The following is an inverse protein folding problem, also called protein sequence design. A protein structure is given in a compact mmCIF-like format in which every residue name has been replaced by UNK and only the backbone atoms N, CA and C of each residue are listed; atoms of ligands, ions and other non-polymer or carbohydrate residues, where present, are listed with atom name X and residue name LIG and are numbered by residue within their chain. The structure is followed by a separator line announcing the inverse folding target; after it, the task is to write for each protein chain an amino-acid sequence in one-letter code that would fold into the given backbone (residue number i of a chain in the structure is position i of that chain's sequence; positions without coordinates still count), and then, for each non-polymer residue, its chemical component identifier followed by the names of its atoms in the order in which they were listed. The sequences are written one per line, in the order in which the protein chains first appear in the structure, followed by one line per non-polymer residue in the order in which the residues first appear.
data_IF_084712870665
#
_entry.id   IF_084712870665
#
_cell.length_a   1.000
_cell.length_b   1.000
_cell.length_c   1.000
_cell.angle_alpha   90.00
_cell.angle_beta   90.00
_cell.angle_gamma   90.00
#
_symmetry.space_group_name_H-M   'P 1'
#
loop_
_entity.id
_entity.type
_entity.pdbx_description
1 polymer ?
#
# COMPACT_ATOMS: atom_id res chain seq x y z
N UNK A 1 7.93 16.09 -3.84
CA UNK A 1 9.11 15.41 -3.85
C UNK A 1 8.61 15.69 -2.36
N UNK A 2 8.78 14.85 -1.51
CA UNK A 2 9.12 14.97 -0.29
C UNK A 2 10.35 14.43 -0.32
N UNK A 3 11.56 15.04 0.02
CA UNK A 3 13.04 14.41 -0.27
C UNK A 3 12.92 14.90 1.87
N UNK A 4 12.11 14.10 2.66
CA UNK A 4 12.69 14.24 4.16
C UNK A 4 13.79 13.72 4.14
N UNK A 5 14.79 14.87 4.81
CA UNK A 5 16.34 14.58 5.48
C UNK A 5 15.99 14.34 6.85
N UNK A 6 14.85 13.79 6.90
CA UNK A 6 14.48 13.24 8.14
C UNK A 6 14.93 11.42 8.27
N UNK A 7 16.23 11.50 9.28
CA UNK A 7 16.58 9.25 9.32
C UNK A 7 15.66 9.10 10.20
N UNK A 8 14.71 8.38 10.15
CA UNK A 8 13.65 7.62 10.82
C UNK A 8 14.67 6.00 11.49
N UNK A 9 14.42 6.25 12.70
CA UNK A 9 15.02 4.91 13.19
C UNK A 9 14.39 4.32 13.11
N UNK A 10 12.38 3.54 12.90
CA UNK A 10 11.83 2.48 12.65
C UNK A 10 11.03 2.77 11.54
N UNK A 11 11.67 2.39 10.40
CA UNK A 11 10.64 2.26 9.11
C UNK A 11 9.65 1.12 9.08
N UNK A 12 8.58 0.76 8.84
CA UNK A 12 7.23 -0.36 8.38
C UNK A 12 6.83 0.09 7.08
N UNK A 13 7.38 -0.98 6.70
CA UNK A 13 6.88 -1.13 5.10
C UNK A 13 5.68 -2.20 5.06
N UNK A 14 4.43 -2.25 4.63
CA UNK A 14 3.09 -2.69 4.49
C UNK A 14 2.86 -2.82 2.65
N UNK A 15 2.99 -4.28 2.42
CA UNK A 15 2.47 -4.99 1.37
C UNK A 15 1.34 -4.66 0.96
N UNK A 16 0.42 -5.01 -0.18
CA UNK A 16 -0.70 -4.78 -1.19
C UNK A 16 -1.83 -5.16 0.18
N UNK A 17 -3.01 -4.26 0.55
CA UNK A 17 -4.32 -4.72 1.80
C UNK A 17 -5.02 -5.02 0.72
N UNK A 18 -5.38 -4.38 -0.65
CA UNK A 18 -6.52 -4.62 -1.59
C UNK A 18 -8.02 -4.69 -0.74
N UNK A 19 -8.57 -3.65 -0.20
CA UNK A 19 -9.54 -3.55 0.71
C UNK A 19 -9.74 -4.59 2.02
N UNK A 20 -8.30 -5.03 2.29
CA UNK A 20 -8.47 -6.23 3.77
C UNK A 20 -8.24 -5.74 5.27
N UNK A 21 -9.36 -4.76 5.29
CA UNK A 21 -9.19 -3.21 6.29
C UNK A 21 -9.17 -4.39 7.91
N UNK A 22 -9.79 -5.49 7.69
CA UNK A 22 -10.02 -6.26 9.01
C UNK A 22 -8.55 -6.47 9.87
N UNK A 23 -7.65 -6.82 8.54
CA UNK A 23 -6.70 -7.60 8.80
C UNK A 23 -5.43 -6.18 8.68
N UNK A 24 -5.36 -5.64 8.07
CA UNK A 24 -5.20 -3.92 8.35
C UNK A 24 -5.04 -3.46 9.80
N UNK A 25 -6.44 -3.49 10.48
CA UNK A 25 -6.49 -3.06 11.85
C UNK A 25 -5.64 -4.19 12.82
N UNK A 26 -5.70 -5.09 12.01
CA UNK A 26 -4.98 -6.12 13.67
C UNK A 26 -3.46 -6.30 13.22
N UNK A 27 -3.14 -6.25 11.69
CA UNK A 27 -1.34 -5.86 11.80
C UNK A 27 -1.18 -4.27 12.44
N UNK A 28 -2.15 -3.23 12.07
CA UNK A 28 -1.62 -2.26 12.95
C UNK A 28 -1.49 -2.15 14.20
N UNK A 29 -2.30 -3.18 15.01
CA UNK A 29 -2.40 -2.86 16.22
C UNK A 29 -1.19 -3.90 17.08
N UNK A 30 -0.24 -4.49 16.23
CA UNK A 30 0.86 -5.40 16.44
C UNK A 30 2.07 -4.76 15.98
N UNK A 31 1.89 -3.63 15.59
CA UNK A 31 3.45 -2.72 15.19
C UNK A 31 3.17 -1.90 16.50
N UNK A 32 4.74 -1.91 17.35
CA UNK A 32 5.42 -1.29 18.03
C UNK A 32 5.53 0.21 17.72
N UNK A 33 4.36 1.20 17.03
CA UNK A 33 4.54 2.35 16.66
C UNK A 33 4.51 3.62 17.58
N UNK A 34 5.31 4.53 17.03
CA UNK A 34 5.52 5.45 18.02
C UNK A 34 5.43 7.13 17.01
N UNK A 35 5.76 7.79 17.92
CA UNK A 35 5.75 9.68 16.63
C UNK A 35 6.75 9.35 15.94
N UNK A 36 8.21 8.90 16.19
CA UNK A 36 9.40 9.01 15.31
C UNK A 36 9.12 7.78 14.14
N UNK A 37 7.82 6.63 14.25
CA UNK A 37 7.95 5.72 13.35
C UNK A 37 7.47 6.44 11.85
N UNK A 38 8.11 6.00 10.81
CA UNK A 38 7.64 5.92 9.83
C UNK A 38 7.14 4.87 9.08
N UNK A 39 5.62 5.10 8.38
CA UNK A 39 4.95 3.87 7.96
C UNK A 39 4.48 3.83 6.72
N UNK A 40 5.35 3.20 5.50
CA UNK A 40 5.32 3.02 4.34
C UNK A 40 4.28 1.89 3.40
N UNK A 41 2.86 2.68 3.04
CA UNK A 41 1.80 1.76 1.99
C UNK A 41 2.71 1.79 0.76
N UNK A 42 2.65 0.02 0.25
CA UNK A 42 3.79 -0.19 -0.75
C UNK A 42 2.56 0.01 -1.84
N UNK A 43 1.18 0.74 -2.25
CA UNK A 43 0.10 0.52 -2.71
C UNK A 43 -0.66 -0.76 -3.16
N UNK A 44 -1.97 -0.57 -4.08
CA UNK A 44 -3.12 -1.88 -3.89
C UNK A 44 -3.51 -1.64 -2.81
N UNK A 45 -4.21 -0.22 -2.15
CA UNK A 45 -4.80 -0.27 -1.10
C UNK A 45 -6.32 -0.63 -1.23
N UNK A 46 -6.59 -0.31 -2.35
CA UNK A 46 -8.05 -0.99 -3.33
C UNK A 46 -8.44 -1.89 -3.83
N UNK A 47 -9.73 -2.26 -4.25
CA UNK A 47 -9.44 -3.37 -5.18
C UNK A 47 -9.56 -4.85 -4.68
N UNK A 48 -10.55 -6.07 -4.93
CA UNK A 48 -10.46 -7.23 -4.71
C UNK A 48 -11.37 -7.41 -3.43
N UNK A 49 -10.82 -6.72 -2.23
CA UNK A 49 -11.49 -6.77 -0.79
C UNK A 49 -12.49 -5.92 -1.00
N UNK A 50 -12.90 -6.28 0.32
CA UNK A 50 -14.78 -5.85 0.64
C UNK A 50 -14.89 -3.99 0.91
N UNK A 51 -13.41 -3.96 1.69
CA UNK A 51 -13.74 -3.09 2.78
C UNK A 51 -12.28 -1.69 2.14
N UNK A 52 -12.44 -1.41 0.77
CA UNK A 52 -11.45 -0.40 0.37
C UNK A 52 -11.30 1.21 0.74
N UNK A 53 -13.25 1.35 1.21
CA UNK A 53 -13.20 2.57 1.74
C UNK A 53 -12.44 2.87 3.24
N UNK A 54 -12.63 1.56 4.04
CA UNK A 54 -12.13 1.41 5.38
C UNK A 54 -10.74 1.62 5.77
N UNK A 55 -10.11 0.93 4.59
CA UNK A 55 -8.42 0.90 4.04
C UNK A 55 -8.13 2.31 4.19
N UNK A 56 -8.86 3.33 3.80
CA UNK A 56 -8.62 5.04 3.34
C UNK A 56 -8.56 5.61 4.38
N UNK A 57 -9.95 5.00 5.31
CA UNK A 57 -10.25 5.53 6.36
C UNK A 57 -8.67 5.17 7.59
N UNK A 58 -8.82 4.20 7.35
CA UNK A 58 -7.52 3.52 8.21
C UNK A 58 -6.14 4.50 8.39
N UNK A 59 -5.55 4.59 6.80
CA UNK A 59 -4.87 5.23 6.56
C UNK A 59 -4.65 6.65 6.84
N UNK A 60 -5.41 7.39 6.96
CA UNK A 60 -5.84 8.69 6.95
C UNK A 60 -5.80 9.10 8.62
N UNK A 61 -6.95 7.87 9.58
CA UNK A 61 -6.27 8.04 10.54
C UNK A 61 -5.09 7.97 11.28
N UNK A 62 -4.22 6.83 10.38
CA UNK A 62 -2.45 6.85 11.17
C UNK A 62 -2.07 7.54 10.69
N UNK A 63 -2.26 8.97 9.83
CA UNK A 63 -1.20 10.11 9.69
C UNK A 63 -1.29 10.88 10.77
N UNK A 64 -2.70 11.30 12.35
CA UNK A 64 -2.30 11.68 12.92
C UNK A 64 -1.63 11.05 14.18
N UNK A 65 -1.13 9.68 14.47
CA UNK A 65 -0.03 9.69 15.04
C UNK A 65 1.42 9.18 14.88
N UNK A 66 1.71 8.71 13.64
CA UNK A 66 2.80 8.34 13.14
C UNK A 66 3.16 9.32 11.98
N UNK A 67 4.22 9.38 11.44
CA UNK A 67 4.48 9.73 9.66
C UNK A 67 4.16 8.28 9.04
N UNK A 68 3.34 9.01 7.76
CA UNK A 68 2.89 8.02 6.88
C UNK A 68 3.68 8.20 5.55
N UNK A 69 3.71 7.61 4.26
CA UNK A 69 3.77 7.17 3.24
C UNK A 69 2.96 6.25 2.86
N UNK A 70 2.36 6.71 1.29
CA UNK A 70 1.49 5.75 0.57
C UNK A 70 1.76 5.95 -0.91
N UNK A 71 2.23 4.15 -1.34
CA UNK A 71 2.47 5.09 -2.96
C UNK A 71 1.36 4.88 -3.79
N UNK A 72 1.49 4.84 -4.87
CA UNK A 72 0.44 4.26 -6.00
C UNK A 72 0.43 2.90 -6.20
N UNK A 73 0.22 2.25 -6.18
CA UNK A 73 -0.28 1.16 -6.98
C UNK A 73 -1.03 0.81 -8.33
N UNK A 74 -0.80 0.33 -9.35
CA UNK A 74 -1.55 -0.07 -10.36
C UNK A 74 -3.25 -0.14 -9.87
N UNK A 75 -3.84 -0.21 -9.12
CA UNK A 75 -4.95 -0.69 -8.68
C UNK A 75 -5.64 1.04 -8.21
N UNK A 76 -5.02 1.54 -7.63
CA UNK A 76 -5.24 3.00 -7.42
C UNK A 76 -5.26 3.87 -8.66
N UNK A 77 -4.13 3.60 -10.07
CA UNK A 77 -4.34 4.45 -10.82
C UNK A 77 -5.16 3.73 -12.31
N UNK A 78 -5.84 2.41 -12.31
CA UNK A 78 -6.90 2.15 -12.63
C UNK A 78 -8.04 2.53 -11.70
N UNK A 79 -8.40 2.92 -10.50
CA UNK A 79 -9.39 3.65 -10.26
C UNK A 79 -9.63 5.21 -10.43
N UNK A 80 -8.60 5.95 -10.25
CA UNK A 80 -8.22 7.20 -10.90
C UNK A 80 -8.61 7.76 -12.25
N UNK A 81 -8.41 6.48 -13.30
CA UNK A 81 -8.85 6.48 -14.12
C UNK A 81 -10.16 6.41 -14.94
N UNK A 82 -10.81 5.19 -14.35
CA UNK A 82 -12.44 5.29 -14.40
C UNK A 82 -13.02 6.36 -13.64
N UNK A 83 -12.84 6.89 -12.48
CA UNK A 83 -13.10 7.95 -12.12
C UNK A 83 -13.16 9.11 -12.90
N UNK A 84 -12.02 9.69 -13.93
CA UNK A 84 -12.14 10.50 -15.12
C UNK A 84 -12.63 10.50 -16.07
N UNK A 85 -12.30 9.04 -16.76
CA UNK A 85 -13.05 8.24 -18.21
C UNK A 85 -13.61 7.02 -17.54
N UNK A 86 -14.84 7.34 -17.29
CA UNK A 86 -15.50 5.84 -16.92
C UNK A 86 -16.29 4.84 -17.93
N UNK A 87 -15.89 5.53 -19.33
CA UNK A 87 -16.13 5.16 -20.28
C UNK A 87 -14.69 4.74 -21.67
N UNK A 88 -13.71 4.47 -20.81
CA UNK A 88 -12.39 4.26 -21.06
C UNK A 88 -12.37 1.95 -21.18
N UNK A 89 -11.08 2.05 -21.95
CA UNK A 89 -10.77 0.54 -21.49
C UNK A 89 -10.55 0.50 -20.34
N UNK A 90 -9.43 1.49 -19.84
CA UNK A 90 -8.52 1.49 -18.43
C UNK A 90 -10.09 1.41 -17.80
N UNK A 91 -11.35 1.79 -17.63
CA UNK A 91 -12.16 1.71 -17.13
C UNK A 91 -12.63 0.03 -16.77
N UNK A 92 -12.77 -0.49 -18.04
CA UNK A 92 -12.94 -2.18 -18.13
C UNK A 92 -11.83 -3.17 -17.32
N UNK A 93 -10.32 -2.37 -17.61
CA UNK A 93 -9.69 -2.84 -17.04
C UNK A 93 -9.90 -2.97 -15.29
N UNK A 94 -10.32 -1.80 -14.53
CA UNK A 94 -10.75 -1.72 -13.41
C UNK A 94 -11.94 -2.73 -12.66
N UNK A 95 -12.71 -2.36 -13.58
CA UNK A 95 -14.02 -3.81 -13.25
C UNK A 95 -13.72 -4.94 -13.59
N UNK A 96 -13.04 -5.26 -14.52
CA UNK A 96 -12.22 -6.96 -14.49
C UNK A 96 -11.18 -6.94 -13.02
N UNK A 97 -10.27 -5.90 -12.64
CA UNK A 97 -9.36 -6.74 -11.76
C UNK A 97 -9.81 -5.85 -10.42
N UNK A 98 -11.22 -6.25 -9.86
CA UNK A 98 -11.89 -5.74 -9.21
C UNK A 98 -12.28 -4.73 -8.02
N UNK A 99 -12.35 -3.88 -9.24
CA UNK A 99 -13.18 -2.66 -8.40
C UNK A 99 -14.30 -2.39 -8.70
N UNK A 100 -15.46 -3.28 -9.02
CA UNK A 100 -17.02 -3.22 -8.21
C UNK A 100 -16.89 -3.28 -6.81
N UNK A 101 -15.51 -4.42 -6.11
CA UNK A 101 -15.69 -4.25 -4.69
C UNK A 101 -15.10 -2.66 -4.25
N UNK A 102 -14.65 -1.84 -4.97
CA UNK A 102 -14.17 -0.75 -4.48
C UNK A 102 -15.37 0.09 -4.73
N UNK A 103 -15.87 0.28 -5.73
CA UNK A 103 -17.17 1.06 -6.13
C UNK A 103 -18.13 0.48 -4.55
N UNK A 104 -18.64 -0.85 -4.48
CA UNK A 104 -19.72 -1.59 -3.36
C UNK A 104 -19.27 -1.15 -1.93
N UNK A 105 -17.90 -0.59 -1.35
CA UNK A 105 -17.40 -0.04 -0.03
C UNK A 105 -17.81 1.20 -0.28
N UNK A 106 -17.92 1.72 -1.30
CA UNK A 106 -18.06 3.66 -1.76
C UNK A 106 -19.76 3.43 -1.87
N UNK A 107 -20.52 2.37 -1.77
CA UNK A 107 -22.65 2.30 -2.06
C UNK A 107 -22.88 3.53 -1.68
N UNK A 108 -23.59 4.37 -2.18
CA UNK A 108 -24.51 5.75 -1.88
C UNK A 108 -25.82 5.31 -2.84
N UNK A 109 -26.94 4.65 -2.27
CA UNK A 109 -28.37 4.83 -2.75
C UNK A 109 -28.99 5.98 -3.70
N UNK A 110 -28.09 7.27 -3.05
CA UNK A 110 -28.89 8.58 -2.49
C UNK A 110 -28.16 9.37 -4.00
N UNK A 111 -26.84 8.57 -4.31
CA UNK A 111 -25.98 9.24 -5.57
C UNK A 111 -26.47 8.74 -6.93
N UNK A 112 -26.67 9.27 -7.84
CA UNK A 112 -26.87 8.99 -9.78
C UNK A 112 -25.89 8.02 -10.10
N UNK A 113 -24.85 7.72 -9.54
CA UNK A 113 -23.76 6.84 -9.87
C UNK A 113 -23.82 5.25 -8.91
N UNK A 114 -24.85 5.66 -8.32
CA UNK A 114 -24.62 4.77 -6.85
C UNK A 114 -23.53 3.92 -6.20
N UNK A 115 -22.32 5.01 -6.17
CA UNK A 115 -21.41 4.94 -4.83
C UNK A 115 -21.08 6.49 -5.00
N UNK A 116 -20.17 6.76 -3.74
CA UNK A 116 -20.21 8.15 -3.24
C UNK A 116 -18.68 8.54 -3.20
N UNK A 117 -17.37 8.85 -3.20
CA UNK A 117 -16.00 9.37 -3.14
C UNK A 117 -16.11 10.45 -1.83
N UNK A 118 -15.83 10.46 -0.62
CA UNK A 118 -15.45 11.15 -0.09
C UNK A 118 -14.15 12.02 -0.69
N UNK A 119 -14.51 13.26 -0.79
CA UNK A 119 -13.62 14.21 -1.12
C UNK A 119 -12.35 14.06 -0.59
N UNK A 120 -11.78 14.25 0.53
CA UNK A 120 -11.04 13.65 1.25
C UNK A 120 -10.14 12.70 0.67
N UNK A 121 -10.87 11.18 0.50
CA UNK A 121 -10.32 9.93 -0.15
C UNK A 121 -9.74 10.52 -1.38
N UNK A 122 -10.76 11.10 -2.36
CA UNK A 122 -10.57 11.26 -3.43
C UNK A 122 -8.79 12.62 -3.34
N UNK A 123 -8.80 13.40 -2.85
CA UNK A 123 -7.80 13.86 -2.81
C UNK A 123 -6.43 13.59 -2.07
N UNK A 124 -6.65 12.33 -1.32
CA UNK A 124 -5.65 10.95 -0.99
C UNK A 124 -4.75 10.50 -1.99
N UNK A 125 -5.63 9.79 -2.81
CA UNK A 125 -5.79 8.70 -3.61
C UNK A 125 -4.82 9.74 -4.73
N UNK A 126 -5.31 11.08 -5.51
CA UNK A 126 -4.59 11.74 -6.23
C UNK A 126 -3.51 12.19 -6.35
N UNK A 127 -3.40 12.18 -4.78
CA UNK A 127 -1.54 12.97 -4.35
C UNK A 127 -0.76 11.66 -3.94
N UNK A 128 -1.25 10.42 -4.18
CA UNK A 128 -0.24 9.31 -4.19
C UNK A 128 1.26 9.38 -4.99
N UNK A 129 2.49 9.37 -4.63
CA UNK A 129 3.44 9.60 -5.63
C UNK A 129 3.54 8.06 -6.01
N UNK A 130 3.96 7.81 -7.06
CA UNK A 130 4.66 6.36 -7.68
C UNK A 130 5.72 5.77 -7.37
N UNK A 131 6.56 6.49 -6.51
CA UNK A 131 7.88 6.15 -5.59
C UNK A 131 7.86 7.36 -4.17
N UNK A 132 8.48 6.23 -3.36
CA UNK A 132 9.08 7.50 -2.00
C UNK A 132 10.22 7.08 -1.94
N UNK A 133 11.68 7.75 -1.61
CA UNK A 133 12.94 7.22 -1.24
C UNK A 133 12.63 7.64 0.38
N UNK A 134 13.54 6.90 1.04
CA UNK A 134 14.18 6.94 2.65
C UNK A 134 14.85 6.31 3.14
N UNK A 135 15.85 6.60 3.73
CA UNK A 135 17.27 6.13 4.28
C UNK A 135 17.85 5.60 3.03
N UNK A 136 18.44 4.55 2.91
CA UNK A 136 18.69 3.31 2.26
C UNK A 136 17.88 2.56 1.09
N UNK A 137 16.89 2.74 1.74
CA UNK A 137 15.59 1.82 0.65
C UNK A 137 14.76 3.12 -0.16
N UNK A 138 14.32 2.43 -1.45
CA UNK A 138 13.13 2.83 -2.41
C UNK A 138 12.26 2.29 -2.54
N UNK A 139 10.94 2.68 -2.32
CA UNK A 139 10.32 2.22 -2.64
C UNK A 139 9.13 2.66 -3.93
N UNK A 140 8.70 1.26 -4.33
CA UNK A 140 7.88 1.36 -6.06
C UNK A 140 6.90 0.54 -5.53
N UNK A 141 5.82 0.34 -6.03
CA UNK A 141 4.67 -0.77 -5.95
C UNK A 141 5.08 -1.99 -6.53
N UNK A 142 5.34 -1.93 -7.73
CA UNK A 142 5.97 -3.37 -8.80
C UNK A 142 7.25 -3.46 -8.63
N UNK A 143 7.66 -2.62 -9.35
CA UNK A 143 9.26 -3.02 -10.05
C UNK A 143 10.06 -1.70 -10.51
N UNK A 144 11.54 -1.68 -10.73
CA UNK A 144 12.26 -0.72 -11.22
C UNK A 144 13.37 -1.59 -12.34
N UNK A 145 13.25 -0.74 -13.49
CA UNK A 145 14.10 -1.02 -14.57
C UNK A 145 15.52 -1.24 -14.53
N UNK A 146 16.47 -1.68 -14.80
CA UNK A 146 17.90 -1.95 -14.78
C UNK A 146 18.51 -0.87 -15.02
N UNK A 147 18.45 0.47 -14.60
CA UNK A 147 18.98 1.61 -14.55
C UNK A 147 19.18 1.95 -13.01
N UNK A 148 20.15 2.54 -13.07
CA UNK A 148 20.57 3.29 -11.70
C UNK A 148 20.01 4.41 -11.54
N UNK A 149 19.72 5.04 -9.66
CA UNK A 149 18.78 5.89 -9.52
C UNK A 149 19.83 7.21 -9.79
N UNK A 150 19.67 8.05 -10.37
CA UNK A 150 17.83 8.25 -10.31
C UNK A 150 17.04 8.23 -11.65
N UNK A 151 17.89 7.74 -12.66
CA UNK A 151 17.62 7.56 -14.17
C UNK A 151 16.27 6.67 -13.88
N UNK A 152 15.96 5.64 -13.13
CA UNK A 152 14.76 4.13 -13.08
C UNK A 152 13.71 5.05 -13.02
N UNK A 153 13.54 6.27 -12.12
CA UNK A 153 12.70 7.02 -11.29
C UNK A 153 11.97 7.75 -12.47
N UNK A 154 12.70 7.80 -13.57
CA UNK A 154 11.93 9.28 -14.91
C UNK A 154 11.13 8.72 -15.41
N UNK A 155 9.55 9.57 -15.63
CA UNK A 155 8.42 9.42 -15.79
C UNK A 155 7.99 8.68 -16.89
N UNK A 156 9.32 8.07 -17.92
CA UNK A 156 8.96 7.15 -18.69
C UNK A 156 9.36 5.73 -18.38
N UNK A 157 9.71 5.75 -16.92
CA UNK A 157 9.48 4.38 -16.65
C UNK A 157 7.92 4.01 -15.24
N UNK A 158 7.36 5.46 -15.40
CA UNK A 158 5.71 5.21 -14.22
C UNK A 158 5.30 3.78 -14.54
N UNK A 159 5.28 3.33 -15.54
CA UNK A 159 4.64 1.76 -15.91
C UNK A 159 5.39 0.73 -15.54
N UNK A 160 6.48 0.80 -15.29
CA UNK A 160 7.37 0.22 -14.66
C UNK A 160 7.34 -0.25 -13.12
N UNK A 161 7.22 1.09 -13.02
CA UNK A 161 6.90 1.14 -11.50
C UNK A 161 5.35 0.61 -10.84
N UNK A 162 4.58 0.46 -11.73
CA UNK A 162 3.33 0.03 -11.58
C UNK A 162 2.90 -1.16 -12.23
N UNK A 163 3.54 -1.61 -13.11
CA UNK A 163 2.93 -3.05 -13.53
C UNK A 163 4.44 -4.08 -13.59
N UNK A 164 5.44 -4.03 -13.79
CA UNK A 164 6.81 -4.74 -13.69
C UNK A 164 6.61 -5.92 -13.00
N UNK A 165 6.45 -6.87 -13.05
CA UNK A 165 6.31 -8.34 -12.38
C UNK A 165 7.82 -8.60 -11.86
N UNK A 166 7.83 -9.64 -10.66
CA UNK A 166 8.71 -9.78 -10.07
C UNK A 166 9.50 -10.60 -10.67
N UNK A 167 9.38 -11.61 -12.01
CA UNK A 167 10.23 -12.78 -12.52
C UNK A 167 10.97 -11.94 -13.50
N UNK A 168 11.16 -10.78 -13.71
CA UNK A 168 11.54 -9.56 -14.64
C UNK A 168 12.62 -9.09 -14.24
N UNK A 169 12.74 -8.94 -12.38
CA UNK A 169 13.84 -8.00 -11.80
C UNK A 169 14.46 -9.12 -11.92
N UNK A 170 16.21 -8.74 -11.93
CA UNK A 170 17.66 -9.68 -11.66
C UNK A 170 17.60 -9.07 -10.17
N UNK A 171 18.24 -10.13 -9.42
CA UNK A 171 18.15 -10.30 -8.05
C UNK A 171 19.83 -9.75 -7.65
N UNK A 172 20.48 -9.65 -9.05
CA UNK A 172 21.66 -9.50 -8.77
C UNK A 172 22.25 -7.44 -8.97
N UNK A 173 21.08 -6.99 -9.78
CA UNK A 173 21.34 -5.61 -10.07
C UNK A 173 21.09 -4.93 -8.95
N UNK A 174 22.29 -3.80 -8.89
CA UNK A 174 21.93 -2.66 -7.63
C UNK A 174 21.63 -1.27 -8.27
N UNK A 175 20.31 -1.04 -7.79
CA UNK A 175 20.09 0.17 -8.27
C UNK A 175 20.74 1.39 -7.57
N UNK A 176 21.61 1.16 -6.62
CA UNK A 176 22.14 2.22 -5.51
C UNK A 176 21.19 2.44 -4.22
N UNK A 177 20.55 1.94 -3.80
CA UNK A 177 19.22 1.56 -2.74
C UNK A 177 18.70 0.04 -2.91
N UNK A 178 18.04 -0.27 -1.38
CA UNK A 178 17.60 -1.52 -1.60
C UNK A 178 15.99 -1.68 -1.64
N UNK A 179 15.31 -2.10 -2.85
CA UNK A 179 13.93 -2.05 -3.71
C UNK A 179 12.91 -2.93 -2.64
N UNK A 180 11.64 -1.53 -2.00
CA UNK A 180 10.90 -2.32 -1.41
C UNK A 180 9.58 -2.21 -2.43
N UNK A 181 9.13 -3.41 -2.81
CA UNK A 181 7.72 -3.75 -3.36
C UNK A 181 6.58 -4.71 -3.15
N UNK A 182 5.88 -4.85 -3.67
CA UNK A 182 4.57 -5.66 -3.97
C UNK A 182 4.17 -6.01 -5.00
N UNK A 183 3.02 -6.23 -5.40
CA UNK A 183 2.50 -6.22 -6.71
C UNK A 183 2.67 -7.82 -7.16
N UNK A 184 3.32 -8.49 -6.80
CA UNK A 184 3.86 -10.21 -7.16
C UNK A 184 3.78 -10.71 -5.80
N UNK A 185 2.21 -11.33 -5.96
CA UNK A 185 1.98 -12.31 -4.65
C UNK A 185 2.70 -13.71 -4.88
N UNK A 186 3.45 -13.72 -3.11
CA UNK A 186 3.86 -14.71 -3.25
C UNK A 186 3.54 -15.31 -1.70
N UNK A 187 3.85 -16.45 -1.28
CA UNK A 187 3.13 -17.41 -0.24
C UNK A 187 4.14 -16.61 1.12
N UNK A 188 5.41 -16.24 1.19
CA UNK A 188 6.28 -15.94 2.02
C UNK A 188 7.15 -14.08 1.45
N UNK A 189 7.16 -13.42 2.01
CA UNK A 189 8.58 -12.71 1.88
C UNK A 189 9.44 -13.06 1.21
N UNK A 190 9.81 -12.34 0.09
CA UNK A 190 11.11 -12.74 -1.07
C UNK A 190 11.71 -11.68 -0.37
N UNK A 191 13.27 -11.69 0.26
CA UNK A 191 14.18 -10.98 0.79
C UNK A 191 15.54 -11.59 -0.21
N UNK A 192 15.87 -10.74 -1.38
CA UNK A 192 17.12 -10.79 -2.15
C UNK A 192 17.70 -9.50 -1.82
N UNK A 193 19.30 -10.00 -2.20
CA UNK A 193 20.48 -8.85 -1.65
C UNK A 193 20.02 -7.50 -1.87
N UNK A 194 19.15 -7.30 -2.87
CA UNK A 194 18.84 -5.77 -3.56
C UNK A 194 17.41 -5.22 -3.67
N UNK A 195 16.69 -6.17 -3.14
CA UNK A 195 15.17 -5.86 -2.79
C UNK A 195 14.34 -6.97 -1.92
N UNK A 196 13.19 -6.69 -1.73
CA UNK A 196 12.28 -7.14 -0.89
C UNK A 196 11.08 -7.03 -1.30
N UNK A 197 10.19 -8.10 -1.67
CA UNK A 197 8.69 -8.20 -2.02
C UNK A 197 7.86 -8.22 -0.58
N UNK A 198 6.76 -7.57 -0.53
CA UNK A 198 6.59 -7.57 1.17
C UNK A 198 4.27 -8.49 0.65
N UNK A 199 4.55 -8.65 -0.81
CA UNK A 199 2.92 -8.76 -1.29
C UNK A 199 3.05 -10.28 -1.18
N UNK A 200 2.38 -10.68 0.25
CA UNK A 200 1.92 -12.00 0.55
C UNK A 200 0.82 -12.58 -0.14
N UNK A 201 -0.20 -11.82 -0.58
CA UNK A 201 -1.40 -12.12 -1.00
C UNK A 201 -2.68 -12.72 0.05
N UNK A 202 -2.74 -11.25 0.54
CA UNK A 202 -3.49 -10.98 1.72
C UNK A 202 -4.87 -11.52 1.12
N UNK A 203 -5.49 -10.59 0.20
CA UNK A 203 -6.52 -10.28 -0.41
C UNK A 203 -7.15 -12.22 -1.09
N UNK A 204 -6.02 -13.06 -1.44
CA UNK A 204 -6.10 -14.21 -1.86
C UNK A 204 -6.31 -15.63 -0.89
N UNK A 205 -6.19 -15.09 0.13
CA UNK A 205 -6.37 -15.87 1.65
C UNK A 205 -5.26 -16.20 2.32
N UNK A 206 -3.90 -15.52 2.34
CA UNK A 206 -3.03 -15.15 2.61
C UNK A 206 -2.40 -14.87 3.86
N UNK A 207 -1.53 -13.65 3.55
CA UNK A 207 -0.77 -13.20 4.65
C UNK A 207 -1.38 -11.96 4.23
N UNK A 208 -1.92 -10.43 5.55
CA UNK A 208 -1.07 -9.86 5.01
C UNK A 208 0.11 -9.14 5.84
N UNK A 209 1.31 -8.37 4.96
CA UNK A 209 2.35 -8.51 5.92
C UNK A 209 3.07 -6.92 6.27
N UNK A 210 3.76 -6.44 7.00
CA UNK A 210 5.01 -5.36 7.56
C UNK A 210 6.00 -6.14 7.63
N UNK A 211 7.20 -5.05 7.48
CA UNK A 211 8.46 -5.59 7.52
C UNK A 211 8.76 -4.23 8.66
N UNK A 212 9.55 -4.21 9.53
CA UNK A 212 10.25 -3.50 10.16
C UNK A 212 11.63 -3.52 9.31
N UNK A 213 11.96 -2.69 8.89
CA UNK A 213 13.66 -2.73 7.68
C UNK A 213 14.99 -2.49 8.18
N UNK A 214 14.85 -2.32 9.20
CA UNK A 214 15.85 -2.22 9.68
C UNK A 214 16.40 -2.96 10.97
N UNK A 215 15.31 -3.70 11.24
CA UNK A 215 15.84 -4.90 11.79
C UNK A 215 14.94 -5.91 11.17
N UNK A 216 14.71 -5.97 10.11
CA UNK A 216 13.94 -7.16 8.80
C UNK A 216 13.12 -8.26 10.13
N UNK A 217 11.86 -7.41 10.96
CA UNK A 217 11.40 -8.29 11.74
C UNK A 217 9.89 -8.01 11.04
N UNK A 218 9.38 -9.21 10.90
CA UNK A 218 8.17 -9.63 10.10
C UNK A 218 6.90 -9.31 10.82
N UNK A 219 6.10 -9.11 10.64
CA UNK A 219 4.34 -8.38 11.55
C UNK A 219 3.78 -8.80 10.23
N UNK A 220 2.79 -10.30 10.57
CA UNK A 220 2.02 -10.98 9.68
C UNK A 220 0.80 -11.32 9.69
N UNK A 221 -0.52 -10.76 9.75
CA UNK A 221 -1.86 -11.14 9.88
C UNK A 221 -2.17 -11.87 8.63
N UNK A 222 -2.87 -13.45 9.43
CA UNK A 222 -3.72 -14.05 8.15
C UNK A 222 -4.80 -13.47 7.66
N UNK A 223 -5.48 -13.50 6.82
CA UNK A 223 -6.84 -13.50 6.31
C UNK A 223 -7.72 -14.38 6.83
N UNK A 224 -8.42 -13.63 7.57
CA UNK A 224 -9.69 -14.46 8.44
C UNK A 224 -10.91 -15.42 7.68
N UNK A 225 -10.84 -16.51 7.23
CA UNK A 225 -11.91 -17.28 6.95
C UNK A 225 -13.38 -16.46 6.88
N UNK A 226 -14.27 -16.26 6.28
CA UNK A 226 -15.40 -15.54 5.93
C UNK A 226 -16.22 -15.98 7.12
N UNK A 227 -15.80 -15.75 8.80
CA UNK A 227 -16.95 -15.89 10.29
C UNK A 227 -16.46 -15.01 10.99
N UNK A 228 -17.51 -13.34 10.60
CA UNK A 228 -17.84 -12.68 11.75
C UNK A 228 -16.62 -12.05 12.76
N UNK A 229 -16.29 -10.78 12.22
CA UNK A 229 -16.02 -10.28 13.32
C UNK A 229 -16.21 -8.81 13.36
N UNK A 230 -16.92 -8.73 14.18
CA UNK A 230 -17.27 -7.28 14.72
C UNK A 230 -16.35 -7.40 16.29
N UNK A 231 -15.19 -6.63 15.84
CA UNK A 231 -14.13 -6.01 16.93
C UNK A 231 -13.77 -4.98 16.58
N UNK A 232 -13.96 -3.67 16.56
CA UNK A 232 -13.85 -2.52 16.55
C UNK A 232 -12.35 -2.26 17.49
N UNK A 233 -10.81 -2.77 16.82
CA UNK A 233 -9.87 -2.48 17.87
C UNK A 233 -8.56 -1.07 17.47
N UNK A 234 -9.01 -0.20 18.32
CA UNK A 234 -8.17 0.73 18.68
C UNK A 234 -8.03 0.28 19.52
N UNK A 235 -5.66 0.28 20.07
CA UNK A 235 -5.64 0.43 21.57
C UNK A 235 -6.33 1.74 22.25
N UNK A 236 -6.61 0.77 23.58
CA UNK A 236 -7.02 2.13 24.89
C UNK A 236 -5.55 2.95 24.98
N UNK A 237 -6.36 3.96 24.85
CA UNK A 237 -5.19 4.93 25.11
C UNK A 237 -4.21 4.44 26.28
N UNK A 238 -2.93 4.58 25.82
CA UNK A 238 -1.79 4.36 27.07
C UNK A 238 -0.83 5.42 26.09
N UNK A 239 -0.78 6.40 25.82
CA UNK A 239 -0.14 7.38 25.06
C UNK A 239 0.18 7.98 26.28
N UNK A 240 1.31 7.79 27.43
CA UNK A 240 1.74 8.31 28.23
C UNK A 240 2.55 9.70 27.66
N UNK A 241 1.81 11.02 27.49
CA UNK A 241 2.37 12.12 27.68
C UNK A 241 3.11 12.43 28.48
N UNK A 242 4.39 11.77 28.57
CA UNK A 242 5.56 12.38 29.43
C UNK A 242 5.73 14.06 29.05
N UNK A 243 5.46 15.21 30.18
CA UNK A 243 5.46 16.68 29.66
C UNK A 243 6.95 16.84 30.59
#
# INVERSE_FOLDING_TARGET
MQSANQDYSKIFAIGDVHGCADELVELLGNLPLDDQSLVVFLGDLVDRGPKSKEVIDHILKLKEMCQVVAISGNHEAMFLSFLDHPESIESILFIMNGGLATLDSYADENSHQGFSLPKEHEEFLRQLPDYAMVNDFVFVHAGLPKLKLPDCLAPEYREDRLWLRNISMDSSFDWGKKLIHGHSPTVSVEIHKNRINLDTGCVFGLNLTAMELVTQTLYQVKKASLKSSNRGFWPKSTWVTNK
#
